data_IF_354493194735
#
_entry.id   IF_354493194735
#
_cell.length_a   1.000
_cell.length_b   1.000
_cell.length_c   1.000
_cell.angle_alpha   90.00
_cell.angle_beta   90.00
_cell.angle_gamma   90.00
#
_symmetry.space_group_name_H-M   'P 1'
#
loop_
_entity.id
_entity.type
_entity.pdbx_description
1 polymer ?
#
# COMPACT_ATOMS: atom_id res chain seq x y z
N UNK A 1 -6.69 6.34 -11.76
CA UNK A 1 -5.23 6.39 -12.39
C UNK A 1 -5.06 4.86 -13.16
N UNK A 2 -4.42 3.71 -12.45
CA UNK A 2 -4.30 2.89 -13.07
C UNK A 2 -5.16 1.86 -14.54
N UNK A 3 -6.14 2.66 -14.66
CA UNK A 3 -6.79 2.61 -15.59
C UNK A 3 -6.53 3.53 -17.17
N UNK A 4 -5.20 4.05 -16.90
CA UNK A 4 -4.23 5.13 -17.79
C UNK A 4 -3.98 3.84 -18.64
N UNK A 5 -4.16 3.46 -20.07
CA UNK A 5 -3.65 2.67 -20.60
C UNK A 5 -2.04 2.63 -21.11
N UNK A 6 -1.38 3.97 -20.62
CA UNK A 6 0.01 3.85 -21.01
C UNK A 6 1.12 3.70 -19.31
N UNK A 7 0.32 3.63 -18.54
CA UNK A 7 0.86 3.32 -16.99
C UNK A 7 0.73 1.73 -16.95
N UNK A 8 1.59 1.92 -15.79
CA UNK A 8 1.08 0.18 -15.14
C UNK A 8 1.47 0.19 -13.57
N UNK A 9 0.40 -0.57 -13.08
CA UNK A 9 -0.02 -0.56 -11.77
C UNK A 9 0.25 -2.28 -11.69
N UNK A 10 1.16 -2.54 -10.53
CA UNK A 10 1.30 -4.16 -10.05
C UNK A 10 -0.09 -4.85 -9.88
N UNK A 11 -0.35 -5.79 -11.19
CA UNK A 11 -2.11 -6.49 -10.59
C UNK A 11 -1.47 -7.30 -8.90
N UNK A 12 -2.64 -7.85 -8.28
CA UNK A 12 -2.07 -8.57 -7.37
C UNK A 12 -1.61 -10.00 -7.49
N UNK A 13 -1.74 -10.55 -8.79
CA UNK A 13 -0.83 -11.85 -9.34
C UNK A 13 0.75 -11.78 -9.29
N UNK A 14 1.24 -10.54 -9.79
CA UNK A 14 2.24 -9.70 -10.06
C UNK A 14 2.84 -9.48 -8.51
N UNK A 15 2.65 -9.78 -7.42
CA UNK A 15 3.21 -9.28 -6.11
C UNK A 15 2.80 -10.32 -4.92
N UNK A 16 1.63 -11.50 -5.22
CA UNK A 16 1.28 -11.99 -4.06
C UNK A 16 1.40 -13.43 -4.59
N UNK A 17 0.38 -13.78 -5.98
CA UNK A 17 0.33 -15.04 -6.68
C UNK A 17 0.85 -15.65 -7.11
N UNK A 18 1.71 -16.65 -6.95
CA UNK A 18 3.21 -17.06 -7.97
C UNK A 18 3.46 -16.07 -8.95
N UNK A 19 4.54 -15.08 -8.36
CA UNK A 19 5.01 -13.91 -9.11
C UNK A 19 6.26 -13.67 -10.37
N UNK A 20 5.86 -15.14 -10.01
CA UNK A 20 7.32 -15.91 -11.03
C UNK A 20 7.34 -17.35 -11.88
N UNK A 21 6.85 -17.39 -12.58
CA UNK A 21 7.87 -16.18 -13.75
C UNK A 21 6.91 -15.31 -14.23
N UNK A 22 6.95 -14.15 -14.32
CA UNK A 22 6.15 -13.09 -14.32
C UNK A 22 5.52 -13.45 -16.06
N UNK A 23 4.22 -12.92 -16.14
CA UNK A 23 3.06 -12.53 -17.36
C UNK A 23 2.59 -11.73 -18.17
N UNK A 24 2.38 -11.18 -19.08
CA UNK A 24 1.90 -10.11 -19.47
C UNK A 24 0.42 -9.86 -19.02
N UNK A 25 0.27 -8.52 -18.81
CA UNK A 25 -1.18 -8.34 -18.44
C UNK A 25 -2.14 -8.54 -19.67
N UNK A 26 -2.22 -9.25 -20.74
CA UNK A 26 -2.61 -9.58 -21.88
C UNK A 26 -3.22 -10.93 -21.48
N UNK A 27 -2.20 -12.00 -20.63
CA UNK A 27 -2.49 -12.91 -20.25
C UNK A 27 -4.00 -13.66 -19.48
N UNK A 28 -4.41 -13.00 -19.73
CA UNK A 28 -6.36 -13.08 -18.75
C UNK A 28 -6.62 -14.49 -18.26
N UNK A 29 -6.03 -15.38 -19.35
CA UNK A 29 -6.44 -16.78 -18.77
C UNK A 29 -5.29 -17.26 -18.06
N UNK A 30 -3.61 -16.95 -17.73
CA UNK A 30 -3.04 -17.32 -16.54
C UNK A 30 -3.71 -16.44 -15.72
N UNK A 31 -3.67 -15.18 -15.71
CA UNK A 31 -3.94 -14.61 -14.20
C UNK A 31 -5.37 -14.88 -13.63
N UNK A 32 -6.19 -15.76 -14.36
CA UNK A 32 -7.26 -16.13 -13.77
C UNK A 32 -7.02 -17.43 -12.95
N UNK A 33 -6.32 -18.17 -13.38
CA UNK A 33 -5.95 -19.39 -12.98
C UNK A 33 -5.08 -19.34 -11.78
N UNK A 34 -4.79 -18.66 -12.00
CA UNK A 34 -3.49 -17.63 -10.63
C UNK A 34 -4.34 -17.26 -9.48
N UNK A 35 -5.24 -16.57 -9.99
CA UNK A 35 -6.44 -16.16 -8.95
C UNK A 35 -6.80 -17.08 -8.64
N UNK A 36 -7.50 -18.44 -8.76
CA UNK A 36 -8.24 -19.67 -8.77
C UNK A 36 -7.33 -19.74 -7.43
N UNK A 37 -6.08 -20.48 -8.19
CA UNK A 37 -5.24 -21.03 -7.18
C UNK A 37 -4.79 -20.91 -5.77
N UNK A 38 -5.02 -19.57 -5.54
CA UNK A 38 -4.64 -18.23 -4.34
C UNK A 38 -5.98 -18.59 -3.71
N UNK A 39 -7.19 -18.65 -4.30
CA UNK A 39 -8.39 -18.83 -3.56
C UNK A 39 -8.36 -19.99 -3.18
N UNK A 40 -8.51 -20.97 -3.45
CA UNK A 40 -8.46 -22.61 -3.18
C UNK A 40 -7.21 -22.52 -1.90
N UNK A 41 -6.30 -21.37 -2.06
CA UNK A 41 -5.03 -21.80 -0.54
C UNK A 41 -5.52 -21.25 0.44
N UNK A 42 -6.12 -20.34 0.07
CA UNK A 42 -6.63 -19.22 1.36
C UNK A 42 -7.65 -20.20 1.49
N UNK A 43 -8.79 -20.82 1.31
CA UNK A 43 -10.00 -21.52 2.17
C UNK A 43 -9.43 -22.80 2.75
N UNK A 44 -8.61 -23.80 2.25
CA UNK A 44 -7.74 -24.39 3.21
C UNK A 44 -6.88 -24.25 4.29
N UNK A 45 -6.27 -22.35 4.24
CA UNK A 45 -6.03 -22.16 5.43
C UNK A 45 -6.65 -21.80 5.99
N UNK A 46 -7.65 -20.97 6.24
CA UNK A 46 -8.94 -20.64 6.69
C UNK A 46 -9.47 -21.95 7.68
N UNK A 47 -9.94 -23.01 6.49
CA UNK A 47 -10.92 -23.92 7.10
C UNK A 47 -9.57 -25.09 8.45
N UNK A 48 -8.02 -24.94 8.15
CA UNK A 48 -7.30 -25.40 8.75
C UNK A 48 -7.28 -24.67 10.38
N UNK A 49 -7.75 -23.60 10.39
CA UNK A 49 -7.11 -22.82 11.15
C UNK A 49 -8.58 -22.46 12.10
N UNK A 50 -9.48 -23.16 11.55
CA UNK A 50 -10.97 -22.99 12.39
C UNK A 50 -11.61 -21.56 12.52
N UNK A 51 -11.43 -21.05 11.20
CA UNK A 51 -12.01 -19.74 10.62
C UNK A 51 -13.05 -19.53 9.86
N UNK A 52 -14.13 -19.20 9.70
CA UNK A 52 -15.19 -19.01 8.54
C UNK A 52 -14.92 -18.08 7.93
N UNK A 53 -14.38 -18.25 6.56
CA UNK A 53 -14.23 -17.71 5.79
C UNK A 53 -14.49 -16.49 4.98
N UNK A 54 -16.26 -16.61 5.15
CA UNK A 54 -17.18 -15.76 4.88
C UNK A 54 -17.08 -14.85 5.63
N UNK A 55 -16.80 -15.17 7.22
CA UNK A 55 -16.78 -14.15 8.07
C UNK A 55 -15.69 -12.68 7.94
N UNK A 56 -14.46 -13.73 7.74
CA UNK A 56 -13.09 -13.42 7.67
C UNK A 56 -13.49 -12.44 6.05
N UNK A 57 -13.67 -12.46 5.41
CA UNK A 57 -13.95 -11.85 4.32
C UNK A 57 -14.64 -10.72 3.82
N UNK A 58 -16.06 -10.67 4.51
CA UNK A 58 -16.59 -9.81 5.01
C UNK A 58 -15.56 -8.81 5.62
N UNK A 59 -15.12 -8.62 6.82
CA UNK A 59 -14.22 -7.75 7.58
C UNK A 59 -13.08 -7.34 6.43
N UNK A 60 -12.37 -8.59 5.55
CA UNK A 60 -11.40 -7.78 5.42
C UNK A 60 -11.92 -7.15 3.68
N UNK A 61 -13.12 -7.31 3.36
CA UNK A 61 -13.67 -6.61 1.85
C UNK A 61 -14.07 -5.22 2.64
N UNK A 62 -14.49 -5.23 3.62
CA UNK A 62 -14.72 -3.91 3.78
C UNK A 62 -12.86 -2.98 4.48
N UNK A 63 -12.31 -3.74 4.97
CA UNK A 63 -11.11 -2.65 4.90
C UNK A 63 -10.08 -2.58 3.96
N UNK A 64 -10.01 -3.89 3.27
CA UNK A 64 -9.28 -3.69 1.69
C UNK A 64 -9.88 -4.32 0.79
N UNK A 65 -10.70 -3.38 -0.10
CA UNK A 65 -11.64 -4.09 -0.98
C UNK A 65 -10.67 -5.01 -2.04
N UNK A 66 -11.28 -5.85 -2.41
CA UNK A 66 -10.32 -6.85 -3.61
C UNK A 66 -10.23 -6.31 -5.19
N UNK A 67 -9.03 -5.43 -5.16
CA UNK A 67 -8.81 -4.91 -6.97
C UNK A 67 -8.05 -5.72 -7.79
N UNK A 68 -8.23 -5.43 -8.69
CA UNK A 68 -7.59 -6.03 -9.76
C UNK A 68 -5.54 -5.46 -10.01
N UNK A 69 -5.68 -4.56 -9.33
CA UNK A 69 -4.38 -3.72 -8.77
C UNK A 69 -4.37 -3.61 -7.44
N UNK A 70 -3.45 -4.13 -6.93
CA UNK A 70 -2.82 -3.97 -5.34
C UNK A 70 -1.86 -3.17 -5.25
N UNK A 71 -1.88 -2.55 -3.46
CA UNK A 71 -0.87 -1.94 -3.05
C UNK A 71 0.80 -2.93 -3.18
N UNK A 72 1.65 -2.02 -3.42
CA UNK A 72 2.91 -2.18 -3.31
C UNK A 72 3.52 -2.42 -2.24
N UNK A 73 2.61 -2.28 -0.88
CA UNK A 73 3.36 -2.27 0.45
C UNK A 73 3.54 -3.99 0.77
N UNK A 74 2.84 -4.87 -0.26
CA UNK A 74 3.06 -6.30 -0.05
C UNK A 74 4.75 -6.71 -0.71
N UNK A 75 4.84 -5.92 -1.61
CA UNK A 75 6.49 -6.16 -1.85
C UNK A 75 7.51 -5.66 -1.39
N UNK A 76 7.43 -4.84 0.17
CA UNK A 76 8.14 -3.62 0.66
C UNK A 76 8.26 -4.73 1.92
N UNK A 77 6.59 -5.68 2.25
CA UNK A 77 6.78 -6.73 3.77
C UNK A 77 7.32 -7.75 3.53
N UNK A 78 7.36 -8.60 2.25
CA UNK A 78 7.96 -9.81 2.04
C UNK A 78 9.48 -9.66 2.64
N UNK A 79 9.90 -8.69 2.73
CA UNK A 79 11.66 -8.76 3.25
C UNK A 79 11.33 -8.82 5.00
N UNK A 80 10.21 -8.76 5.31
CA UNK A 80 10.44 -8.91 6.77
C UNK A 80 9.81 -7.20 7.71
N UNK A 81 9.57 -6.40 7.01
CA UNK A 81 9.19 -5.15 7.86
C UNK A 81 7.53 -5.17 7.91
N UNK A 82 6.94 -6.30 8.16
CA UNK A 82 5.35 -6.66 8.53
C UNK A 82 5.18 -5.82 9.89
N UNK A 83 3.88 -4.86 9.15
CA UNK A 83 3.10 -4.14 10.21
C UNK A 83 2.79 -4.46 11.26
N UNK A 84 1.81 -5.68 10.73
CA UNK A 84 1.39 -6.32 11.92
C UNK A 84 1.89 -6.96 13.04
N UNK A 85 2.97 -7.54 12.33
CA UNK A 85 3.82 -7.94 13.69
C UNK A 85 4.08 -6.96 14.31
N UNK A 86 4.63 -5.77 14.37
CA UNK A 86 4.83 -4.88 15.00
C UNK A 86 3.76 -4.01 15.96
N UNK A 87 2.72 -4.11 15.67
CA UNK A 87 1.91 -4.03 16.25
C UNK A 87 1.07 -5.04 17.31
N UNK A 88 1.64 -6.04 17.42
CA UNK A 88 1.24 -7.55 18.04
C UNK A 88 2.45 -7.83 19.09
N UNK A 89 3.44 -7.42 18.65
CA UNK A 89 4.67 -7.63 19.63
C UNK A 89 4.40 -6.99 21.29
N UNK A 90 5.01 -7.88 21.94
CA UNK A 90 5.20 -7.27 23.52
C UNK A 90 5.95 -5.95 23.15
N UNK A 91 5.56 -5.12 24.37
CA UNK A 91 5.82 -3.54 24.51
C UNK A 91 7.61 -3.78 24.57
N UNK A 92 8.03 -4.20 25.11
CA UNK A 92 9.26 -4.70 25.89
C UNK A 92 10.20 -4.79 24.21
N UNK A 93 9.69 -5.10 23.57
CA UNK A 93 10.47 -5.53 21.79
C UNK A 93 10.63 -4.28 20.82
N UNK A 94 12.05 -4.72 20.60
CA UNK A 94 12.78 -3.03 19.92
C UNK A 94 11.94 -3.20 17.83
N UNK A 95 10.68 -3.78 18.10
CA UNK A 95 9.93 -3.82 16.54
C UNK A 95 9.48 -3.08 16.14
N UNK A 96 8.56 -2.09 17.09
CA UNK A 96 8.16 -0.60 16.65
C UNK A 96 9.30 -0.09 16.22
N UNK A 97 10.21 0.29 16.21
CA UNK A 97 11.10 1.11 16.55
C UNK A 97 12.00 0.73 15.27
N UNK A 98 12.46 -0.69 15.27
CA UNK A 98 13.52 -1.37 14.08
C UNK A 98 11.75 -1.19 12.55
N UNK A 99 11.14 -1.30 12.59
CA UNK A 99 9.71 -0.95 11.36
C UNK A 99 10.09 0.37 11.19
N UNK A 100 9.68 1.20 12.73
CA UNK A 100 9.94 2.83 12.06
C UNK A 100 10.98 3.41 11.80
N UNK A 101 12.38 2.59 11.85
CA UNK A 101 13.51 2.99 11.35
C UNK A 101 13.25 3.39 9.76
N UNK A 102 14.28 4.70 9.67
CA UNK A 102 14.46 5.33 8.43
C UNK A 102 14.48 4.39 7.63
N UNK A 103 15.90 3.73 7.58
CA UNK A 103 16.65 2.66 6.90
C UNK A 103 15.90 1.47 6.26
N UNK A 104 15.58 1.55 5.21
CA UNK A 104 14.57 0.66 4.63
C UNK A 104 15.16 0.31 3.53
N UNK A 105 16.38 0.46 3.17
CA UNK A 105 17.30 0.59 2.01
C UNK A 105 16.94 -1.02 1.31
N UNK A 106 17.37 -2.39 2.01
CA UNK A 106 16.70 -3.45 1.40
C UNK A 106 15.23 -4.04 0.66
N UNK A 107 14.40 -2.98 2.03
CA UNK A 107 12.89 -3.53 1.26
C UNK A 107 13.14 -2.66 -0.63
N UNK A 108 13.22 -1.41 -0.73
CA UNK A 108 13.05 -0.97 -1.49
C UNK A 108 14.15 -1.51 -2.79
N UNK A 109 15.43 -2.15 -2.71
CA UNK A 109 16.49 -2.51 -3.27
C UNK A 109 15.11 -3.97 -3.82
N UNK A 110 14.33 -5.03 -2.99
CA UNK A 110 13.83 -5.53 -3.11
C UNK A 110 12.81 -5.69 -4.51
N UNK A 111 11.92 -4.53 -3.80
CA UNK A 111 10.91 -3.79 -4.55
C UNK A 111 11.29 -3.37 -6.10
N UNK A 112 12.58 -2.55 -5.96
CA UNK A 112 13.08 -2.22 -7.76
C UNK A 112 13.18 -3.28 -8.04
N UNK A 113 13.93 -4.88 -7.86
CA UNK A 113 14.32 -5.96 -8.48
C UNK A 113 12.84 -6.63 -8.86
N UNK A 114 11.51 -6.48 -8.09
CA UNK A 114 10.65 -7.06 -8.48
C UNK A 114 10.12 -6.43 -9.94
N UNK A 115 10.09 -5.23 -9.51
CA UNK A 115 9.59 -4.25 -10.37
C UNK A 115 10.30 -4.15 -11.79
N UNK A 116 11.61 -4.34 -11.89
CA UNK A 116 12.68 -4.64 -13.27
C UNK A 116 12.25 -5.56 -13.63
N UNK A 117 11.91 -7.08 -12.75
CA UNK A 117 11.43 -8.26 -13.55
C UNK A 117 9.96 -8.17 -14.39
N UNK A 118 8.87 -7.23 -13.35
CA UNK A 118 7.85 -7.14 -14.14
C UNK A 118 8.13 -6.27 -15.50
N UNK A 119 9.05 -5.45 -15.71
CA UNK A 119 8.98 -4.77 -16.69
C UNK A 119 9.87 -4.91 -18.01
N UNK A 120 10.86 -5.94 -17.45
CA UNK A 120 11.40 -6.56 -18.56
C UNK A 120 10.51 -7.27 -19.62
N UNK A 121 9.77 -7.88 -19.02
CA UNK A 121 8.49 -8.88 -19.05
C UNK A 121 6.98 -7.81 -19.92
N UNK A 122 6.71 -6.82 -19.09
CA UNK A 122 5.78 -6.02 -19.81
C UNK A 122 5.22 -4.65 -19.56
N UNK A 123 6.40 -3.91 -19.99
CA UNK A 123 6.73 -2.50 -19.61
C UNK A 123 6.00 -1.43 -19.88
N UNK A 124 5.53 -0.68 -18.68
CA UNK A 124 4.59 0.48 -19.32
C UNK A 124 4.29 1.35 -20.44
N UNK A 125 4.00 2.16 -20.87
CA UNK A 125 4.54 3.13 -21.90
C UNK A 125 5.07 4.19 -21.66
N UNK A 126 4.27 4.77 -20.45
CA UNK A 126 4.89 5.69 -19.73
C UNK A 126 5.32 5.40 -17.94
N UNK A 127 4.79 5.45 -17.00
CA UNK A 127 5.66 5.28 -16.46
C UNK A 127 4.87 3.97 -14.90
N UNK A 128 5.40 3.70 -14.22
CA UNK A 128 4.78 2.80 -12.91
C UNK A 128 3.98 3.75 -11.98
N UNK A 129 2.21 3.04 -11.66
CA UNK A 129 1.57 3.48 -10.94
C UNK A 129 1.70 2.86 -9.54
N UNK A 130 2.43 3.00 -8.19
CA UNK A 130 2.37 2.63 -6.94
C UNK A 130 1.40 3.24 -5.95
N UNK A 131 1.48 2.72 -4.84
CA UNK A 131 0.83 3.17 -3.79
C UNK A 131 0.62 2.20 -2.72
N UNK A 132 1.44 3.19 -2.05
CA UNK A 132 1.92 1.68 -0.39
C UNK A 132 1.62 3.50 0.54
N UNK A 133 1.02 3.15 2.07
CA UNK A 133 1.06 3.73 3.25
C UNK A 133 2.84 4.27 3.33
N UNK A 134 3.45 3.27 3.37
CA UNK A 134 4.45 2.86 4.08
C UNK A 134 5.64 3.80 3.41
N UNK A 135 5.36 4.21 2.06
CA UNK A 135 6.47 5.26 1.58
C UNK A 135 6.55 6.25 1.96
N UNK A 136 5.72 7.08 3.11
CA UNK A 136 5.36 7.94 3.51
C UNK A 136 6.60 8.02 5.22
N UNK A 137 6.49 6.65 5.49
CA UNK A 137 7.24 6.06 6.75
C UNK A 137 8.70 6.15 6.13
N UNK A 138 8.64 5.41 5.11
CA UNK A 138 10.26 5.31 4.58
C UNK A 138 10.50 6.06 3.78
N UNK A 139 10.58 7.32 3.25
CA UNK A 139 10.40 8.17 2.46
C UNK A 139 11.77 8.58 1.90
N UNK A 140 12.81 8.52 2.94
CA UNK A 140 14.90 8.49 2.72
C UNK A 140 15.18 7.45 1.65
N UNK A 141 14.57 6.16 1.91
CA UNK A 141 14.65 4.88 0.95
C UNK A 141 13.87 4.81 -0.36
N UNK A 142 12.59 5.39 -0.43
CA UNK A 142 11.73 5.54 -1.47
C UNK A 142 13.04 6.56 -2.58
N UNK A 143 13.07 8.15 -1.79
CA UNK A 143 13.95 8.98 -2.80
C UNK A 143 15.15 8.33 -2.95
N UNK A 144 16.26 7.45 -2.30
CA UNK A 144 17.09 7.00 -2.63
C UNK A 144 16.71 5.94 -3.80
N UNK A 145 16.09 5.22 -3.64
CA UNK A 145 16.11 3.78 -5.23
C UNK A 145 15.43 4.20 -6.50
N UNK A 146 14.63 5.39 -5.81
CA UNK A 146 13.44 6.24 -7.30
C UNK A 146 13.57 7.74 -7.19
N UNK A 147 15.19 8.08 -7.24
CA UNK A 147 15.44 9.72 -7.60
C UNK A 147 14.60 10.74 -8.11
N UNK A 148 13.82 10.15 -8.88
CA UNK A 148 12.74 10.30 -10.43
C UNK A 148 11.24 10.40 -9.79
N UNK A 149 11.46 9.70 -8.85
CA UNK A 149 9.64 9.73 -7.99
C UNK A 149 9.09 10.81 -7.97
N UNK A 150 8.10 10.92 -8.78
CA UNK A 150 6.69 12.01 -8.79
C UNK A 150 5.55 11.09 -7.40
N UNK A 151 5.67 12.36 -6.78
CA UNK A 151 4.60 11.64 -5.29
C UNK A 151 3.28 12.15 -5.62
N UNK A 152 2.26 11.34 -5.56
CA UNK A 152 1.24 12.20 -4.77
C UNK A 152 0.86 12.06 -3.75
N UNK A 153 0.66 12.85 -2.75
CA UNK A 153 0.49 12.77 -1.35
C UNK A 153 -1.08 12.92 -0.87
N UNK A 154 -1.64 11.93 -0.55
CA UNK A 154 -3.08 12.32 0.21
C UNK A 154 -3.09 13.10 1.20
N UNK A 155 -3.64 14.06 1.94
CA UNK A 155 -3.85 14.59 3.39
C UNK A 155 -5.40 14.22 3.85
N UNK A 156 -5.74 13.76 4.72
CA UNK A 156 -7.12 13.87 5.59
C UNK A 156 -7.29 14.37 7.13
N UNK A 157 -8.00 15.01 7.65
CA UNK A 157 -8.23 15.23 8.83
C UNK A 157 -7.63 14.37 10.11
N UNK A 158 -6.74 14.99 10.93
CA UNK A 158 -6.44 13.45 12.11
C UNK A 158 -7.16 13.35 12.85
N UNK A 159 -8.51 13.90 13.11
CA UNK A 159 -9.78 13.38 13.90
C UNK A 159 -10.13 12.01 12.95
N UNK A 160 -10.37 12.21 11.83
CA UNK A 160 -11.00 11.10 11.06
C UNK A 160 -9.90 9.76 10.76
N UNK A 161 -8.78 10.41 10.37
CA UNK A 161 -7.94 9.41 10.14
C UNK A 161 -7.08 8.24 11.35
N UNK A 162 -6.80 9.10 12.69
CA UNK A 162 -6.45 8.54 13.79
C UNK A 162 -7.31 6.86 14.22
N UNK A 163 -9.05 7.79 14.78
CA UNK A 163 -9.79 6.29 15.07
C UNK A 163 -9.88 5.58 13.67
N UNK A 164 -10.01 6.13 12.81
CA UNK A 164 -9.87 4.74 11.28
C UNK A 164 -8.69 4.11 11.31
N UNK A 165 -7.32 4.53 11.71
CA UNK A 165 -5.96 3.54 11.51
C UNK A 165 -6.36 2.65 12.84
N UNK A 166 -6.40 3.54 13.63
CA UNK A 166 -6.81 2.16 15.01
C UNK A 166 -7.68 1.44 15.04
N UNK A 167 -8.74 1.32 14.32
CA UNK A 167 -9.63 0.58 13.79
C UNK A 167 -9.43 -0.80 12.61
N UNK A 168 -8.73 -0.45 12.18
CA UNK A 168 -7.77 -1.07 10.70
C UNK A 168 -6.63 -1.75 12.31
N UNK A 169 -5.96 -1.19 12.87
CA UNK A 169 -5.01 -2.40 13.75
C UNK A 169 -5.91 -3.22 14.60
N UNK A 170 -6.57 -3.12 15.20
CA UNK A 170 -7.97 -3.84 16.23
C UNK A 170 -8.12 -4.65 15.35
N UNK A 171 -8.84 -4.38 14.25
CA UNK A 171 -9.13 -5.54 12.99
C UNK A 171 -8.40 -6.68 12.42
N UNK A 172 -6.83 -6.06 12.17
CA UNK A 172 -5.50 -6.88 12.34
C UNK A 172 -5.38 -7.94 13.06
N UNK A 173 -5.37 -7.28 14.41
CA UNK A 173 -4.86 -7.67 15.73
C UNK A 173 -5.69 -8.64 16.26
N UNK A 174 -6.99 -9.02 15.96
CA UNK A 174 -8.05 -9.49 16.28
C UNK A 174 -7.84 -10.86 16.00
N UNK A 175 -6.91 -11.69 15.06
CA UNK A 175 -6.73 -12.76 14.57
C UNK A 175 -5.45 -12.96 15.60
N UNK A 176 -4.63 -12.41 15.98
CA UNK A 176 -3.78 -12.83 17.31
C UNK A 176 -4.53 -12.94 19.01
N UNK A 177 -5.51 -11.96 19.18
CA UNK A 177 -5.99 -11.61 19.99
C UNK A 177 -7.08 -11.30 20.52
N UNK A 178 -7.87 -11.73 21.73
CA UNK A 178 -9.40 -11.29 22.24
C UNK A 178 -9.64 -9.76 21.84
N UNK A 179 -10.30 -9.21 20.37
CA UNK A 179 -10.79 -7.87 20.41
C UNK A 179 -11.68 -7.61 21.45
N UNK A 180 -12.21 -8.49 22.75
CA UNK A 180 -13.01 -7.88 23.34
C UNK A 180 -12.32 -7.72 24.88
N UNK A 181 -11.23 -8.02 24.80
CA UNK A 181 -10.57 -7.90 26.04
C UNK A 181 -9.89 -6.15 25.93
N UNK A 182 -10.52 -5.89 27.15
CA UNK A 182 -10.13 -4.28 27.11
C UNK A 182 -8.57 -4.15 27.50
N UNK A 183 -7.56 -4.87 28.02
CA UNK A 183 -6.09 -5.01 28.40
C UNK A 183 -5.55 -4.72 26.62
N UNK A 184 -6.31 -5.91 25.74
CA UNK A 184 -5.43 -5.95 23.97
C UNK A 184 -6.09 -4.81 23.43
N UNK A 185 -6.68 -4.22 23.73
CA UNK A 185 -7.59 -3.28 23.33
C UNK A 185 -6.76 -2.07 23.29
N UNK A 186 -6.85 -1.89 24.78
CA UNK A 186 -5.86 -0.82 25.04
C UNK A 186 -4.69 -1.05 24.56
N UNK A 187 -3.28 -1.80 24.70
CA UNK A 187 -2.62 -2.32 24.22
C UNK A 187 -1.93 -1.82 22.37
N UNK A 188 -3.24 -2.52 21.85
CA UNK A 188 -2.89 -1.88 20.72
C UNK A 188 -3.04 -0.90 20.07
N UNK A 189 -4.18 -0.31 21.03
CA UNK A 189 -4.36 1.57 20.69
C UNK A 189 -2.99 2.39 20.96
N UNK A 190 -2.63 2.19 21.70
CA UNK A 190 -1.36 3.01 22.82
C UNK A 190 -0.52 2.60 21.49
N UNK A 191 0.23 1.05 20.88
CA UNK A 191 0.77 1.28 19.75
C UNK A 191 0.98 1.77 18.71
N UNK A 192 -0.23 1.39 17.68
CA UNK A 192 -0.97 2.68 16.99
C UNK A 192 -0.73 3.74 17.16
N UNK A 193 -0.84 4.64 18.45
CA UNK A 193 -0.77 5.81 18.71
C UNK A 193 0.58 6.54 18.79
N UNK A 194 1.58 5.43 18.46
CA UNK A 194 2.99 5.79 18.97
C UNK A 194 3.69 5.31 17.62
N UNK A 195 2.61 4.93 16.66
CA UNK A 195 3.40 4.20 15.15
C UNK A 195 3.02 5.65 14.25
N UNK A 196 1.52 6.02 14.51
CA UNK A 196 1.12 7.19 13.67
C UNK A 196 1.80 8.27 14.12
N UNK A 197 2.05 8.95 15.33
CA UNK A 197 3.27 10.02 16.00
C UNK A 197 4.17 9.96 15.48
N UNK A 198 4.82 8.50 14.79
CA UNK A 198 5.86 8.70 14.03
C UNK A 198 6.60 8.88 12.41
N UNK A 199 5.04 8.41 12.08
CA UNK A 199 4.89 9.01 11.15
C UNK A 199 3.83 9.92 10.56
N UNK A 200 3.30 10.81 11.30
CA UNK A 200 3.34 12.38 11.57
C UNK A 200 4.22 12.93 11.27
N UNK A 201 5.48 12.78 12.27
CA UNK A 201 6.72 13.39 12.26
C UNK A 201 7.44 13.58 11.03
N UNK A 202 7.19 12.29 10.82
CA UNK A 202 8.34 11.81 9.25
C UNK A 202 7.78 12.61 7.99
N UNK A 203 6.64 12.53 7.95
CA UNK A 203 5.80 13.51 6.91
C UNK A 203 6.48 15.20 7.48
N UNK A 204 5.96 15.70 8.32
CA UNK A 204 6.76 17.30 8.66
C UNK A 204 7.73 16.94 8.15
N UNK A 205 8.48 16.12 8.74
CA UNK A 205 10.38 16.29 8.93
C UNK A 205 10.12 16.33 7.49
N UNK A 206 9.96 15.68 6.33
CA UNK A 206 10.34 15.32 4.77
C UNK A 206 9.88 16.98 4.51
N UNK A 207 8.22 17.39 4.77
CA UNK A 207 8.01 18.87 4.31
C UNK A 207 8.49 19.97 4.30
N UNK A 208 9.44 20.24 6.09
CA UNK A 208 10.23 21.04 5.99
C UNK A 208 12.02 21.35 6.19
N UNK A 209 11.91 20.43 5.07
CA UNK A 209 13.53 20.01 4.55
C UNK A 209 14.24 21.24 3.87
N UNK A 210 15.34 21.61 3.72
CA UNK A 210 15.80 22.59 2.84
C UNK A 210 16.76 22.17 2.13
N UNK A 211 16.98 21.99 0.29
CA UNK A 211 15.52 23.01 0.06
C UNK A 211 14.05 21.59 0.31
N UNK A 212 13.27 22.46 0.04
CA UNK A 212 11.87 22.03 -0.11
C UNK A 212 11.93 20.74 -1.18
N UNK A 213 11.85 19.15 -0.46
CA UNK A 213 11.18 18.50 -1.49
C UNK A 213 10.63 19.20 -3.07
N UNK A 214 10.80 18.49 -4.35
CA UNK A 214 10.21 18.60 -5.81
C UNK A 214 9.17 17.40 -5.98
N UNK A 215 8.71 17.73 -6.73
CA UNK A 215 8.07 16.55 -7.82
C UNK A 215 7.05 15.85 -6.70
N UNK A 216 5.93 16.82 -5.86
CA UNK A 216 4.89 16.53 -5.33
C UNK A 216 3.75 17.54 -5.18
N UNK A 217 2.75 16.21 -5.75
CA UNK A 217 1.32 16.89 -5.61
C UNK A 217 0.52 16.28 -4.11
N UNK A 218 -0.53 17.47 -3.60
CA UNK A 218 -1.06 17.56 -2.69
C UNK A 218 -2.44 17.53 -3.05
N UNK A 219 -3.11 16.01 -2.35
CA UNK A 219 -4.90 15.96 -2.45
C UNK A 219 -5.10 16.22 -1.70
N UNK A 220 -6.33 16.71 -1.31
CA UNK A 220 -6.94 16.59 -0.15
C UNK A 220 -8.37 15.61 0.04
N UNK A 221 -8.43 14.54 0.67
CA UNK A 221 -9.55 13.40 0.65
C UNK A 221 -11.17 13.90 0.37
N UNK A 222 -11.09 15.22 0.77
CA UNK A 222 -12.76 16.15 0.63
C UNK A 222 -13.03 16.20 -0.80
N UNK A 223 -11.94 16.66 -1.29
CA UNK A 223 -11.43 17.05 -2.65
C UNK A 223 -11.96 16.21 -3.77
N UNK A 224 -11.08 14.58 -2.96
CA UNK A 224 -11.00 13.27 -4.17
C UNK A 224 -12.43 13.10 -3.88
N UNK A 225 -13.17 12.98 -3.21
CA UNK A 225 -14.33 12.43 -2.86
C UNK A 225 -15.79 12.96 -3.42
N UNK A 226 -15.30 14.34 -3.27
CA UNK A 226 -15.95 15.32 -4.20
C UNK A 226 -16.39 15.51 -5.77
N UNK A 227 -15.34 15.26 -6.11
CA UNK A 227 -14.78 15.17 -7.59
C UNK A 227 -13.28 14.55 -8.26
N UNK A 228 -13.45 12.94 -8.06
CA UNK A 228 -12.33 12.44 -8.23
C UNK A 228 -12.19 12.60 -9.38
N UNK A 229 -12.69 12.47 -10.77
CA UNK A 229 -12.19 12.95 -12.24
C UNK A 229 -11.53 14.08 -12.09
N UNK A 230 -12.20 15.71 -11.95
CA UNK A 230 -11.55 16.55 -11.56
C UNK A 230 -10.17 16.63 -11.05
N UNK A 231 -9.98 15.88 -9.76
CA UNK A 231 -8.83 15.87 -8.83
C UNK A 231 -7.70 15.18 -9.80
N UNK A 232 -8.10 14.07 -10.19
CA UNK A 232 -7.00 13.52 -11.20
C UNK A 232 -6.64 14.06 -12.68
N UNK A 233 -7.75 14.88 -13.08
CA UNK A 233 -6.94 16.20 -13.99
C UNK A 233 -5.75 16.73 -13.88
N UNK A 234 -6.32 17.46 -12.68
CA UNK A 234 -4.86 18.53 -12.06
C UNK A 234 -4.17 17.65 -11.61
N UNK A 235 -4.30 16.39 -11.46
CA UNK A 235 -2.48 15.61 -11.07
C UNK A 235 -2.00 15.63 -12.28
N UNK A 236 -2.47 14.99 -13.43
CA UNK A 236 -2.30 15.07 -14.37
C UNK A 236 -1.79 16.38 -15.29
N UNK A 237 -2.27 17.18 -15.18
CA UNK A 237 -1.64 18.75 -15.73
C UNK A 237 -0.30 19.26 -15.00
N UNK A 238 -0.43 18.73 -13.63
CA UNK A 238 0.72 19.34 -12.82
C UNK A 238 2.37 18.13 -13.28
N UNK A 239 2.03 17.05 -14.08
CA UNK A 239 2.97 16.44 -13.97
C UNK A 239 3.86 16.30 -15.53
N UNK A 240 3.95 17.31 -16.06
CA UNK A 240 4.82 17.23 -17.62
C UNK A 240 4.37 15.99 -18.56
N UNK A 241 5.20 14.95 -17.74
CA UNK A 241 5.44 13.42 -18.42
C UNK A 241 3.53 13.08 -18.67
N UNK A 242 3.16 13.41 -18.21
CA UNK A 242 1.52 12.42 -17.89
C UNK A 242 0.65 13.61 -19.18
N UNK A 243 -0.35 12.73 -20.23
CA UNK A 243 -0.66 12.73 -20.54
C UNK A 243 -2.44 12.45 -20.72
N UNK A 244 -3.31 13.38 -20.86
CA UNK A 244 -4.75 12.86 -20.21
C UNK A 244 -5.35 13.20 -22.06
N UNK A 245 -5.46 11.30 -22.05
CA UNK A 245 -6.11 11.10 -23.55
C UNK A 245 -7.56 10.34 -23.44
N UNK A 246 -8.44 10.06 -24.39
CA UNK A 246 -9.59 9.79 -25.03
C UNK A 246 -10.30 8.75 -24.56
N UNK A 247 -8.98 8.39 -24.57
CA UNK A 247 -8.44 6.74 -23.81
C UNK A 247 -9.52 6.53 -22.69
N UNK A 248 -8.32 7.48 -22.01
CA UNK A 248 -8.15 7.46 -20.18
C UNK A 248 -9.12 7.59 -19.91
N UNK A 249 -10.04 9.06 -20.15
CA UNK A 249 -11.08 9.54 -19.73
C UNK A 249 -12.70 8.61 -20.10
N UNK A 250 -12.07 7.55 -21.27
CA UNK A 250 -13.39 6.41 -21.06
C UNK A 250 -13.48 5.77 -20.17
N UNK A 251 -11.61 5.13 -19.52
CA UNK A 251 -11.84 3.83 -18.93
C UNK A 251 -12.14 4.51 -17.48
N UNK A 252 -12.52 5.80 -17.11
CA UNK A 252 -12.44 6.67 -15.64
C UNK A 252 -14.11 6.64 -15.18
#
# INVERSE_FOLDING_TARGET
>A
MACDPTCRAPFITDITTQPIPPILRSNITEHKRRMEDEEDRLEKVYETAGYDRKQIAKDRVASHPEFVYEEDVVLLEEVGPQGSVSLVAPKDTNMVAWFADKNKDFAYAYHRTVLQMLHDVDPPQTHWQLKSPLHTLWIDSLLKYYPQVSIIMSHRHLDEVIPSACRIFLNYNSIYFNANDSQSMKTTFEQAMSLLDIWIQRIIEFRTQQPPPKNIFDIQYKDLVRDPIGTVRRIYDYFDFLHWSDEFEKAM
#
